data_IF_338545052120
#
_entry.id   IF_338545052120
#
_cell.length_a   1.000
_cell.length_b   1.000
_cell.length_c   1.000
_cell.angle_alpha   90.00
_cell.angle_beta   90.00
_cell.angle_gamma   90.00
#
_symmetry.space_group_name_H-M   'P 1'
#
loop_
_entity.id
_entity.type
_entity.pdbx_description
1 polymer ?
#
# COMPACT_ATOMS: atom_id res chain seq x y z
N UNK A 1 -2.34 -2.73 7.41
CA UNK A 1 -1.62 -2.52 8.85
C UNK A 1 -2.21 -1.28 9.36
N UNK A 2 -2.42 -1.37 10.64
CA UNK A 2 -3.23 -0.19 11.45
C UNK A 2 -2.84 1.29 10.79
N UNK A 3 -1.43 1.01 10.99
CA UNK A 3 -1.10 2.43 10.84
C UNK A 3 -0.98 3.38 9.56
N UNK A 4 -0.51 2.54 8.28
CA UNK A 4 -0.86 2.64 7.41
C UNK A 4 -2.47 3.24 6.65
N UNK A 5 -2.95 2.36 7.34
CA UNK A 5 -4.20 2.31 7.72
C UNK A 5 -5.18 4.27 7.89
N UNK A 6 -4.62 4.42 8.68
CA UNK A 6 -4.54 5.72 9.91
C UNK A 6 -3.94 6.64 9.25
N UNK A 7 -2.90 6.66 8.64
CA UNK A 7 -2.47 7.74 7.78
C UNK A 7 -2.55 7.73 6.43
N UNK A 8 -3.38 7.08 5.99
CA UNK A 8 -3.81 7.30 4.42
C UNK A 8 -5.22 7.92 4.74
N UNK A 9 -6.15 7.51 5.85
CA UNK A 9 -7.46 8.53 6.20
C UNK A 9 -6.97 9.97 6.73
N UNK A 10 -5.77 9.95 7.01
CA UNK A 10 -5.73 11.54 7.74
C UNK A 10 -5.15 12.21 6.64
N UNK A 11 -4.37 11.77 5.51
CA UNK A 11 -3.51 12.34 4.39
C UNK A 11 -4.89 12.34 3.28
N UNK A 12 -5.69 11.67 3.61
CA UNK A 12 -7.05 12.31 2.62
C UNK A 12 -7.60 14.09 2.52
N UNK A 13 -7.40 13.72 4.61
CA UNK A 13 -8.35 15.13 4.68
C UNK A 13 -7.86 15.84 5.13
N UNK A 14 -6.45 15.77 5.14
CA UNK A 14 -5.24 17.28 5.88
C UNK A 14 -4.37 17.15 5.20
N UNK A 15 -3.59 18.32 4.94
CA UNK A 15 -2.40 18.73 4.19
C UNK A 15 -1.35 18.51 5.36
N UNK A 16 -0.12 17.23 4.98
CA UNK A 16 0.89 17.23 6.16
C UNK A 16 1.86 18.07 5.29
N UNK A 17 2.74 18.74 6.55
CA UNK A 17 4.35 18.94 5.99
C UNK A 17 5.62 18.57 6.62
N UNK A 18 6.13 18.26 5.37
CA UNK A 18 7.54 17.52 6.21
C UNK A 18 8.53 18.56 7.08
N UNK A 19 8.86 18.45 8.14
CA UNK A 19 9.92 19.05 8.41
C UNK A 19 11.37 18.42 7.95
N UNK A 20 11.95 19.24 7.71
CA UNK A 20 13.33 18.51 7.38
C UNK A 20 14.71 18.80 8.47
N UNK A 21 14.16 18.23 9.19
CA UNK A 21 14.83 17.47 10.19
C UNK A 21 14.81 16.61 10.91
N UNK A 22 16.20 15.95 11.51
CA UNK A 22 16.19 14.64 11.96
C UNK A 22 15.67 14.65 13.58
N UNK A 23 14.38 14.42 13.82
CA UNK A 23 13.46 14.88 14.95
C UNK A 23 13.37 13.25 15.68
N UNK A 24 13.88 11.77 15.36
CA UNK A 24 13.20 10.49 15.59
C UNK A 24 14.53 9.85 15.95
N UNK A 25 14.53 9.34 16.71
CA UNK A 25 15.85 8.12 16.99
C UNK A 25 15.21 6.94 16.51
N UNK A 26 15.02 5.82 15.90
CA UNK A 26 15.00 4.83 15.62
C UNK A 26 15.52 3.86 16.18
N UNK A 27 15.69 2.69 16.83
CA UNK A 27 16.30 1.60 16.82
C UNK A 27 15.65 0.52 16.26
N UNK A 28 16.49 0.31 15.27
CA UNK A 28 16.21 -1.17 14.48
C UNK A 28 16.92 -2.08 14.77
N UNK A 29 16.30 -3.53 14.01
CA UNK A 29 16.69 -4.84 14.35
C UNK A 29 15.80 -5.65 15.02
N UNK A 30 14.32 -5.07 16.11
CA UNK A 30 14.08 -5.86 16.80
C UNK A 30 13.45 -7.33 16.15
N UNK A 31 13.33 -8.59 16.84
CA UNK A 31 12.79 -9.34 16.06
C UNK A 31 11.32 -9.43 15.38
N UNK A 32 10.48 -8.22 16.47
CA UNK A 32 9.10 -8.41 16.41
C UNK A 32 9.15 -7.58 15.04
N UNK A 33 9.94 -6.68 14.47
CA UNK A 33 9.39 -6.23 13.15
C UNK A 33 8.70 -6.86 12.16
N UNK A 34 7.49 -6.48 12.10
CA UNK A 34 6.46 -6.74 11.30
C UNK A 34 6.80 -7.08 9.36
N UNK A 35 8.01 -6.35 9.07
CA UNK A 35 8.94 -6.09 7.78
C UNK A 35 9.61 -7.80 7.59
N UNK A 36 9.94 -8.20 8.77
CA UNK A 36 10.78 -9.40 9.24
C UNK A 36 9.98 -10.63 9.27
N UNK A 37 8.61 -10.50 9.57
CA UNK A 37 7.68 -11.64 10.30
C UNK A 37 6.62 -11.68 9.50
N UNK A 38 6.06 -10.90 8.82
CA UNK A 38 4.71 -10.80 8.14
C UNK A 38 5.22 -10.92 6.05
N UNK A 39 5.18 -11.77 5.94
CA UNK A 39 5.16 -12.26 4.15
C UNK A 39 4.15 -10.88 3.58
N UNK A 40 4.69 -10.43 2.43
CA UNK A 40 3.61 -9.59 1.50
C UNK A 40 3.28 -8.21 2.64
N UNK A 41 3.62 -7.57 3.23
CA UNK A 41 2.73 -7.01 4.16
C UNK A 41 2.15 -5.67 3.10
N UNK A 42 2.14 -5.16 2.01
CA UNK A 42 2.08 -4.80 0.76
C UNK A 42 0.49 -5.18 0.16
N UNK A 43 -0.28 -6.27 0.65
CA UNK A 43 -1.78 -7.36 0.53
C UNK A 43 -2.04 -6.28 1.15
N UNK A 44 -1.84 -6.06 2.35
CA UNK A 44 -2.94 -5.36 3.47
C UNK A 44 -2.87 -3.48 3.18
N UNK A 45 -1.64 -3.25 2.30
CA UNK A 45 -1.26 -1.98 1.84
C UNK A 45 -2.01 -1.91 0.74
N UNK A 46 -2.52 -3.03 -0.26
CA UNK A 46 -3.65 -2.47 -1.07
C UNK A 46 -5.06 -2.51 -0.73
N UNK A 47 -5.44 -3.27 0.34
CA UNK A 47 -6.73 -3.40 0.87
C UNK A 47 -7.10 -2.24 1.64
N UNK A 48 -6.10 -1.45 2.36
CA UNK A 48 -6.67 -0.03 2.63
C UNK A 48 -6.66 1.00 1.62
N UNK A 49 -5.82 0.82 0.73
CA UNK A 49 -6.12 2.01 -0.68
C UNK A 49 -7.37 1.60 -1.42
N UNK A 50 -7.78 -0.07 -1.75
CA UNK A 50 -9.11 0.40 -2.10
C UNK A 50 -9.99 0.32 -0.83
N UNK A 51 -10.24 -0.03 0.04
CA UNK A 51 -10.79 1.00 1.38
C UNK A 51 -11.27 2.45 0.70
N UNK A 52 -10.14 3.33 0.78
CA UNK A 52 -9.96 4.30 0.66
C UNK A 52 -10.91 4.91 -0.75
N UNK A 53 -10.50 4.25 -2.06
CA UNK A 53 -11.41 4.30 -2.88
C UNK A 53 -12.88 4.35 -3.30
N UNK A 54 -12.94 3.30 -2.27
CA UNK A 54 -15.13 2.96 -2.23
C UNK A 54 -15.21 4.15 -1.17
N UNK A 55 -14.65 4.48 -0.11
CA UNK A 55 -15.51 5.59 0.70
C UNK A 55 -15.51 6.76 0.09
N UNK A 56 -15.06 6.81 -1.02
CA UNK A 56 -15.40 8.25 -1.74
C UNK A 56 -14.73 9.99 -0.92
N UNK A 57 -13.90 9.64 -0.61
CA UNK A 57 -13.12 10.40 0.51
C UNK A 57 -12.01 11.17 0.09
N UNK A 58 -11.46 11.11 -1.39
CA UNK A 58 -10.17 11.85 -1.91
C UNK A 58 -10.98 12.22 -2.82
N UNK A 59 -10.00 13.51 -3.12
CA UNK A 59 -11.08 13.99 -4.79
C UNK A 59 -9.82 13.43 -6.09
N UNK A 60 -10.31 13.66 -6.92
CA UNK A 60 -9.94 12.95 -8.45
C UNK A 60 -8.37 13.35 -8.58
N UNK A 61 -7.47 14.10 -7.96
CA UNK A 61 -5.85 14.15 -8.00
C UNK A 61 -5.61 13.04 -7.11
N UNK A 62 -6.16 13.08 -6.03
CA UNK A 62 -5.69 12.10 -5.03
C UNK A 62 -6.13 10.62 -5.48
N UNK A 63 -7.56 10.41 -6.00
CA UNK A 63 -7.93 9.44 -6.22
C UNK A 63 -6.60 8.32 -7.30
N UNK A 64 -6.50 9.30 -8.48
CA UNK A 64 -5.53 8.88 -9.55
C UNK A 64 -4.34 8.60 -8.76
N UNK A 65 -3.86 9.54 -7.62
CA UNK A 65 -2.61 8.59 -7.05
C UNK A 65 -2.62 7.71 -6.54
N UNK A 66 -3.99 7.68 -5.68
CA UNK A 66 -3.93 5.79 -4.82
C UNK A 66 -4.10 4.70 -6.10
N UNK A 67 -4.65 4.72 -7.48
CA UNK A 67 -5.05 3.59 -8.28
C UNK A 67 -3.35 3.58 -8.74
N UNK A 68 -2.75 4.34 -9.35
CA UNK A 68 -1.07 4.63 -9.43
C UNK A 68 -0.57 3.49 -8.40
N UNK A 69 -0.46 3.84 -6.99
CA UNK A 69 -0.07 3.34 -6.35
C UNK A 69 -0.40 1.53 -6.47
N UNK A 70 -1.94 1.75 -6.40
CA UNK A 70 -2.47 0.37 -6.38
C UNK A 70 -1.92 -0.82 -7.23
N UNK A 71 -1.74 0.05 -8.63
CA UNK A 71 -1.04 -1.05 -9.85
C UNK A 71 0.32 -1.51 -9.68
N UNK A 72 0.73 -0.15 -9.39
CA UNK A 72 2.53 -0.16 -9.27
C UNK A 72 2.89 -1.72 -7.46
N UNK A 73 1.82 -1.37 -6.73
CA UNK A 73 2.06 -2.39 -5.68
C UNK A 73 1.52 -4.07 -5.92
N UNK A 74 0.10 -3.91 -6.60
CA UNK A 74 -0.12 -5.41 -6.60
C UNK A 74 0.62 -6.25 -8.08
N UNK A 75 1.18 -5.14 -9.21
CA UNK A 75 2.59 -6.19 -9.65
C UNK A 75 3.31 -6.40 -9.16
N UNK A 76 3.85 -5.53 -7.98
CA UNK A 76 5.24 -5.83 -7.07
C UNK A 76 4.77 -7.13 -6.40
N UNK A 77 3.55 -7.42 -5.70
CA UNK A 77 2.95 -8.47 -5.17
C UNK A 77 2.66 -9.63 -6.04
N UNK A 78 2.08 -9.09 -7.15
CA UNK A 78 1.96 -10.84 -8.26
C UNK A 78 3.12 -11.30 -8.22
N UNK A 79 4.22 -10.15 -8.90
CA UNK A 79 5.45 -10.85 -9.48
C UNK A 79 6.30 -11.67 -8.28
N UNK A 80 6.05 -11.27 -6.94
CA UNK A 80 6.11 -11.88 -5.69
C UNK A 80 6.14 -13.16 -5.57
N UNK A 81 4.46 -13.61 -5.91
CA UNK A 81 3.78 -14.60 -6.28
C UNK A 81 4.59 -15.52 -7.34
N UNK A 82 4.58 -14.94 -8.01
CA UNK A 82 5.24 -15.66 -9.72
C UNK A 82 6.25 -16.74 -9.22
N UNK A 83 7.05 -16.05 -8.66
CA UNK A 83 8.34 -16.12 -8.05
C UNK A 83 8.48 -17.06 -7.32
N UNK A 84 7.26 -16.97 -6.45
CA UNK A 84 7.36 -18.62 -5.61
C UNK A 84 6.34 -19.96 -5.92
N UNK A 85 6.35 -19.74 -7.68
CA UNK A 85 5.26 -20.49 -7.82
C UNK A 85 3.99 -20.53 -7.55
N UNK A 86 2.91 -19.53 -7.14
CA UNK A 86 1.75 -19.30 -6.58
C UNK A 86 1.16 -18.35 -7.99
N UNK A 87 0.67 -19.30 -9.21
CA UNK A 87 0.30 -18.52 -10.42
C UNK A 87 -0.99 -18.17 -10.04
N UNK A 88 -2.52 -18.65 -9.11
CA UNK A 88 -3.75 -18.05 -8.51
C UNK A 88 -3.44 -16.97 -8.10
N UNK A 89 -2.84 -16.81 -6.98
CA UNK A 89 -2.57 -15.57 -6.42
C UNK A 89 -1.53 -14.42 -7.44
N UNK A 90 -1.04 -14.55 -8.07
CA UNK A 90 -0.37 -13.84 -9.45
C UNK A 90 -1.50 -13.26 -10.35
N UNK A 91 -2.70 -14.23 -10.62
CA UNK A 91 -3.48 -14.05 -11.70
C UNK A 91 -4.41 -12.60 -10.85
N UNK A 92 -4.82 -13.40 -9.48
CA UNK A 92 -5.55 -11.92 -8.63
C UNK A 92 -5.14 -11.34 -8.50
N UNK A 93 -3.69 -10.82 -8.34
CA UNK A 93 -3.45 -9.71 -8.39
C UNK A 93 -3.55 -8.66 -9.83
N UNK A 94 -2.97 -9.57 -10.98
CA UNK A 94 -2.82 -8.98 -11.90
C UNK A 94 -4.24 -8.68 -12.33
N UNK A 95 -5.00 -8.78 -11.88
CA UNK A 95 -6.65 -8.59 -12.19
C UNK A 95 -6.80 -7.39 -11.44
N UNK A 96 -6.59 -6.95 -10.13
CA UNK A 96 -6.49 -6.00 -9.33
C UNK A 96 -5.73 -4.72 -10.04
N UNK A 97 -4.75 -4.89 -10.85
CA UNK A 97 -3.71 -3.84 -11.41
C UNK A 97 -4.17 -3.82 -12.67
N UNK A 98 -4.60 -4.31 -13.57
CA UNK A 98 -5.31 -4.02 -14.78
C UNK A 98 -6.93 -3.30 -14.49
N UNK A 99 -7.74 -3.69 -13.11
CA UNK A 99 -8.64 -2.70 -13.19
C UNK A 99 -8.31 -1.12 -12.78
N UNK A 100 -7.58 -0.97 -12.88
CA UNK A 100 -6.90 0.49 -11.84
C UNK A 100 -6.07 1.05 -12.98
N UNK A 101 -5.79 0.31 -13.60
CA UNK A 101 -4.68 0.67 -15.03
C UNK A 101 -5.57 1.24 -15.65
N UNK A 102 -5.51 3.11 -15.82
CA UNK A 102 -5.74 3.95 -16.65
C UNK A 102 -4.53 4.41 -17.71
#
# INVERSE_FOLDING_TARGET
CEDYDLWLRITADHQIGLLDEFLLTRYGGHPDQLSGSVPNLDRYRIRSMLKLLYQNRINEIQRRSVENCIVRRAEIVANGYLKRNNRELYERFIVIANQYRH
#
